data_IF_737427540262
#
_entry.id   IF_737427540262
#
_cell.length_a   1.000
_cell.length_b   1.000
_cell.length_c   1.000
_cell.angle_alpha   90.00
_cell.angle_beta   90.00
_cell.angle_gamma   90.00
#
_symmetry.space_group_name_H-M   'P 1'
#
loop_
_entity.id
_entity.type
_entity.pdbx_description
1 polymer ?
#
# COMPACT_ATOMS: atom_id res chain seq x y z
N UNK A 1 23.33 15.70 12.35
CA UNK A 1 24.22 15.11 11.92
C UNK A 1 23.88 13.24 12.17
N UNK A 2 22.58 13.25 12.82
CA UNK A 2 22.15 11.57 12.55
C UNK A 2 21.69 11.22 11.46
N UNK A 3 20.76 11.95 10.77
CA UNK A 3 19.81 11.80 9.44
C UNK A 3 20.95 11.66 8.32
N UNK A 4 22.27 11.82 8.70
CA UNK A 4 23.69 11.48 7.46
C UNK A 4 24.11 9.94 7.64
N UNK A 5 23.86 9.48 8.97
CA UNK A 5 24.78 8.36 10.01
C UNK A 5 23.37 7.23 9.34
N UNK A 6 22.10 7.89 9.86
CA UNK A 6 20.90 6.44 9.37
C UNK A 6 20.98 6.72 8.15
N UNK A 7 20.91 7.28 7.48
CA UNK A 7 20.16 7.58 5.81
C UNK A 7 20.84 7.58 4.89
N UNK A 8 22.33 8.06 4.30
CA UNK A 8 23.32 7.95 3.47
C UNK A 8 24.91 8.09 2.99
N UNK A 9 25.28 8.48 4.10
CA UNK A 9 27.21 8.37 4.12
C UNK A 9 27.98 7.07 4.00
N UNK A 10 27.54 5.91 4.26
CA UNK A 10 28.35 4.84 4.32
C UNK A 10 27.90 4.14 2.90
N UNK A 11 26.84 4.71 2.00
CA UNK A 11 25.81 3.70 1.41
C UNK A 11 26.21 3.65 0.39
N UNK A 12 26.80 5.09 -0.73
CA UNK A 12 27.17 4.73 -2.11
C UNK A 12 28.77 3.98 -2.29
N UNK A 13 29.25 4.07 -1.29
CA UNK A 13 31.04 3.40 -1.25
C UNK A 13 30.64 1.78 -0.85
N UNK A 14 29.92 1.28 -0.21
CA UNK A 14 29.66 0.18 0.22
C UNK A 14 28.34 -0.19 0.23
N UNK A 15 27.37 0.28 -0.20
CA UNK A 15 26.09 -0.68 -0.62
C UNK A 15 25.70 -1.78 -1.73
N UNK A 16 26.22 -1.70 -2.27
CA UNK A 16 25.83 -3.06 -3.65
C UNK A 16 24.77 -1.86 -4.86
N UNK A 17 24.76 -3.22 -5.75
CA UNK A 17 23.76 -2.58 -6.86
C UNK A 17 22.12 -2.14 -6.66
N UNK A 18 21.85 -2.80 -5.14
CA UNK A 18 20.16 -2.77 -4.73
C UNK A 18 20.41 -0.89 -4.55
N UNK A 19 21.21 0.12 -3.86
CA UNK A 19 21.30 1.11 -3.45
C UNK A 19 20.83 2.26 -5.08
N UNK A 20 21.80 1.97 -5.66
CA UNK A 20 21.99 2.33 -6.88
C UNK A 20 20.64 2.39 -7.58
N UNK A 21 20.32 1.31 -8.11
CA UNK A 21 18.91 0.63 -8.73
C UNK A 21 17.65 1.49 -7.99
N UNK A 22 17.27 1.44 -6.62
CA UNK A 22 16.64 2.24 -5.65
C UNK A 22 16.37 4.05 -5.95
N UNK A 23 17.85 3.89 -5.92
CA UNK A 23 17.96 6.02 -6.54
C UNK A 23 17.37 6.17 -7.87
N UNK A 24 17.95 5.52 -8.92
CA UNK A 24 17.24 5.36 -10.18
C UNK A 24 15.84 5.38 -10.01
N UNK A 25 15.18 4.69 -9.61
CA UNK A 25 13.72 4.22 -9.43
C UNK A 25 12.95 5.81 -8.81
N UNK A 26 13.81 6.21 -7.58
CA UNK A 26 13.45 7.87 -6.95
C UNK A 26 13.36 8.65 -8.28
N UNK A 27 13.79 8.55 -8.97
CA UNK A 27 13.86 9.51 -10.31
C UNK A 27 13.05 9.39 -10.81
N UNK A 28 12.85 7.76 -11.55
CA UNK A 28 11.70 7.63 -12.60
C UNK A 28 10.06 7.84 -12.19
N UNK A 29 10.09 7.23 -10.53
CA UNK A 29 8.76 7.56 -9.93
C UNK A 29 8.33 8.59 -9.99
N UNK A 30 8.90 10.01 -10.51
CA UNK A 30 8.63 10.95 -10.03
C UNK A 30 8.44 12.18 -11.54
N UNK A 31 8.52 11.17 -12.22
CA UNK A 31 8.02 11.35 -13.69
C UNK A 31 7.02 11.54 -14.44
N UNK A 32 6.79 12.46 -14.48
CA UNK A 32 5.21 13.03 -15.42
C UNK A 32 4.55 11.78 -16.44
N UNK A 33 5.58 10.75 -17.35
CA UNK A 33 5.69 10.23 -18.24
C UNK A 33 5.09 8.91 -17.66
N UNK A 34 5.77 8.67 -16.84
CA UNK A 34 5.68 7.11 -15.87
C UNK A 34 4.58 7.59 -14.76
N UNK A 35 4.51 8.61 -14.63
CA UNK A 35 2.73 9.01 -13.92
C UNK A 35 1.74 8.92 -14.36
N UNK A 36 1.80 9.13 -16.26
CA UNK A 36 0.83 9.46 -16.37
C UNK A 36 0.40 7.73 -17.25
N UNK A 37 1.21 6.83 -17.66
CA UNK A 37 1.79 5.13 -17.77
C UNK A 37 1.16 4.69 -16.23
N UNK A 38 1.00 5.16 -15.07
CA UNK A 38 0.83 4.81 -13.89
C UNK A 38 -0.54 4.44 -13.55
N UNK A 39 -1.47 5.40 -14.27
CA UNK A 39 -2.39 5.73 -13.89
C UNK A 39 -3.36 5.25 -14.65
N UNK A 40 -2.50 5.06 -16.28
CA UNK A 40 -3.11 3.80 -16.91
C UNK A 40 -3.30 2.26 -16.70
N UNK A 41 -2.34 2.05 -16.03
CA UNK A 41 -2.42 0.59 -15.57
C UNK A 41 -2.77 0.59 -14.43
N UNK A 42 -3.20 1.53 -13.40
CA UNK A 42 -4.43 1.85 -12.35
C UNK A 42 -5.48 1.21 -13.32
N UNK A 43 -5.98 1.87 -14.53
CA UNK A 43 -7.50 1.68 -14.59
C UNK A 43 -7.18 0.42 -15.70
N UNK A 44 -6.20 0.06 -16.14
CA UNK A 44 -6.05 -1.30 -17.13
C UNK A 44 -6.15 -2.64 -15.49
N UNK A 45 -5.74 -2.67 -14.52
CA UNK A 45 -6.17 -3.34 -13.34
C UNK A 45 -7.49 -3.83 -12.69
N UNK A 46 -8.29 -2.38 -12.49
CA UNK A 46 -9.87 -2.11 -12.61
C UNK A 46 -10.27 -3.18 -13.73
N UNK A 47 -10.34 -2.74 -15.07
CA UNK A 47 -10.35 -3.48 -16.05
C UNK A 47 -10.55 -5.13 -15.94
N UNK A 48 -9.61 -5.22 -15.67
CA UNK A 48 -8.93 -6.80 -15.57
C UNK A 48 -9.83 -7.24 -14.34
N UNK A 49 -10.11 -6.74 -13.25
CA UNK A 49 -10.54 -6.68 -11.79
C UNK A 49 -12.33 -7.23 -12.77
N UNK A 50 -12.99 -6.52 -13.28
CA UNK A 50 -14.01 -6.66 -13.87
C UNK A 50 -14.06 -8.16 -14.78
N UNK A 51 -13.34 -8.30 -15.41
CA UNK A 51 -13.74 -9.27 -16.28
C UNK A 51 -12.82 -10.56 -15.58
N UNK A 52 -12.16 -10.85 -14.63
CA UNK A 52 -11.18 -11.87 -14.20
C UNK A 52 -10.99 -11.66 -11.94
N UNK A 53 -11.85 -11.47 -11.77
CA UNK A 53 -12.21 -11.36 -10.42
C UNK A 53 -11.30 -11.91 -9.53
N UNK A 54 -10.98 -13.35 -9.79
CA UNK A 54 -10.00 -14.11 -9.09
C UNK A 54 -8.98 -13.70 -9.08
N UNK A 55 -8.23 -12.85 -9.80
CA UNK A 55 -6.48 -12.47 -9.94
C UNK A 55 -5.89 -11.55 -8.26
N UNK A 56 -7.22 -10.58 -8.04
CA UNK A 56 -6.94 -9.74 -6.73
C UNK A 56 -6.20 -8.47 -7.72
N UNK A 57 -7.14 -8.23 -8.96
CA UNK A 57 -6.51 -7.40 -9.96
C UNK A 57 -7.26 -5.92 -9.29
N UNK A 58 -8.31 -5.93 -8.23
CA UNK A 58 -9.06 -4.61 -7.48
C UNK A 58 -8.27 -4.34 -6.83
N UNK A 59 -7.51 -5.26 -5.69
CA UNK A 59 -6.48 -5.26 -4.63
C UNK A 59 -5.58 -3.97 -5.05
N UNK A 60 -5.12 -4.65 -5.88
CA UNK A 60 -3.32 -3.91 -6.88
C UNK A 60 -3.85 -3.14 -6.99
N UNK A 61 -5.69 -2.81 -7.74
CA UNK A 61 -5.66 -1.33 -8.23
C UNK A 61 -5.54 -0.40 -7.10
N UNK A 62 -6.36 -0.64 -5.75
CA UNK A 62 -5.96 -0.12 -4.63
C UNK A 62 -4.92 0.52 -4.32
N UNK A 63 -3.87 -0.20 -4.42
CA UNK A 63 -2.58 -0.09 -3.76
C UNK A 63 -1.65 0.83 -4.23
N UNK A 64 -2.08 0.09 -5.51
CA UNK A 64 -1.76 1.58 -6.42
C UNK A 64 -2.24 3.06 -6.59
N UNK A 65 -3.43 3.26 -6.26
CA UNK A 65 -3.89 4.56 -5.91
C UNK A 65 -3.31 4.84 -4.45
N UNK A 66 -3.64 3.88 -3.63
CA UNK A 66 -2.80 4.42 -2.24
C UNK A 66 -1.34 4.98 -2.22
N UNK A 67 -0.10 4.13 -2.94
CA UNK A 67 1.01 4.89 -3.28
C UNK A 67 0.78 6.00 -4.25
N UNK A 68 0.28 5.41 -5.20
CA UNK A 68 0.55 7.28 -5.91
C UNK A 68 -0.07 8.95 -4.69
N UNK A 69 -1.08 8.80 -3.90
CA UNK A 69 -1.83 9.24 -3.34
C UNK A 69 -0.06 9.56 -2.25
N UNK A 70 -0.08 8.57 -1.93
CA UNK A 70 1.22 9.01 -1.12
C UNK A 70 2.52 9.92 -1.45
N UNK A 71 2.44 9.25 -2.43
CA UNK A 71 3.73 9.78 -3.43
C UNK A 71 3.69 11.89 -3.67
N UNK A 72 2.56 11.88 -4.02
CA UNK A 72 1.51 13.14 -4.26
C UNK A 72 1.74 13.90 -2.88
N UNK A 73 0.99 13.26 -1.43
CA UNK A 73 1.29 14.16 -0.01
C UNK A 73 3.22 14.33 -0.18
N UNK A 74 3.75 13.61 -0.13
CA UNK A 74 5.28 12.69 0.21
C UNK A 74 6.05 14.45 -0.37
N UNK A 75 5.81 14.27 -1.55
CA UNK A 75 6.00 15.79 -2.45
C UNK A 75 6.02 16.94 -2.24
N UNK A 76 5.14 17.36 -1.17
CA UNK A 76 4.37 18.84 -0.52
C UNK A 76 4.74 18.36 0.50
N UNK A 77 4.68 17.85 1.06
CA UNK A 77 4.72 17.73 2.99
C UNK A 77 6.13 17.71 3.35
N UNK A 78 6.41 18.76 4.34
CA UNK A 78 7.50 18.53 5.67
C UNK A 78 7.01 17.78 7.22
N UNK A 79 8.53 17.73 7.74
CA UNK A 79 8.40 17.38 9.36
C UNK A 79 7.94 17.84 9.78
N UNK A 80 7.68 17.51 11.15
CA UNK A 80 7.65 18.33 12.21
C UNK A 80 8.84 20.13 12.65
N UNK A 81 9.76 19.75 11.88
CA UNK A 81 10.57 20.70 11.77
C UNK A 81 10.48 21.45 10.83
N UNK A 82 9.70 20.87 9.79
CA UNK A 82 9.44 22.10 8.59
C UNK A 82 10.39 21.46 7.74
N UNK A 83 11.36 20.23 7.66
CA UNK A 83 12.06 19.51 6.94
C UNK A 83 11.29 19.02 5.46
N UNK A 84 11.74 18.88 4.37
CA UNK A 84 11.10 18.86 3.16
C UNK A 84 11.09 17.09 3.40
N UNK A 85 10.15 16.26 2.96
CA UNK A 85 9.83 14.85 3.09
C UNK A 85 10.88 14.27 1.91
N UNK A 86 9.95 14.55 0.92
CA UNK A 86 10.56 14.09 -0.57
C UNK A 86 11.80 14.65 -1.37
N UNK A 87 13.17 14.50 -0.59
CA UNK A 87 14.30 14.75 -1.56
C UNK A 87 15.12 13.79 -1.40
N UNK A 88 15.89 14.09 -2.41
CA UNK A 88 17.27 12.78 -2.70
C UNK A 88 17.90 12.15 -1.37
N UNK A 89 18.58 13.38 -0.77
CA UNK A 89 19.00 12.83 0.33
C UNK A 89 18.26 12.25 1.93
N UNK A 90 17.07 11.91 1.78
CA UNK A 90 16.08 11.31 2.64
C UNK A 90 15.79 10.21 2.48
N UNK A 91 16.38 9.33 1.82
CA UNK A 91 16.42 7.84 1.81
C UNK A 91 15.47 7.00 2.64
N UNK A 92 15.01 7.29 3.97
CA UNK A 92 14.16 6.80 4.82
C UNK A 92 12.98 7.16 4.32
N UNK A 93 12.66 7.93 2.89
CA UNK A 93 11.17 8.18 2.68
C UNK A 93 11.51 7.87 1.15
N UNK A 94 12.72 8.00 0.42
CA UNK A 94 12.31 8.05 -1.12
C UNK A 94 12.42 6.15 -0.82
N UNK A 95 13.44 5.39 -0.88
CA UNK A 95 13.66 3.96 -0.61
C UNK A 95 12.10 3.03 -0.57
N UNK A 96 11.72 3.42 0.82
CA UNK A 96 10.77 2.76 0.83
C UNK A 96 9.30 2.67 0.34
N UNK A 97 9.38 4.06 -0.03
CA UNK A 97 8.13 4.34 -1.19
C UNK A 97 8.95 3.65 -2.55
N UNK A 98 10.08 3.43 -3.10
CA UNK A 98 10.28 3.11 -4.45
C UNK A 98 10.26 1.44 -4.08
N UNK A 99 10.83 0.19 -3.17
CA UNK A 99 10.28 -0.61 -2.50
C UNK A 99 8.96 -1.04 -2.93
N UNK A 100 8.26 -0.02 -2.19
CA UNK A 100 6.52 -0.25 -2.57
C UNK A 100 6.44 -0.33 -3.66
N UNK A 101 6.38 0.59 -4.79
CA UNK A 101 6.44 0.25 -6.26
C UNK A 101 6.66 -1.02 -6.89
N UNK A 102 8.57 -1.11 -6.51
CA UNK A 102 8.67 -2.58 -6.96
C UNK A 102 7.53 -3.83 -6.88
N UNK A 103 7.20 -4.18 -5.48
CA UNK A 103 6.16 -4.91 -5.39
C UNK A 103 4.47 -4.62 -5.71
N UNK A 104 4.14 -3.56 -6.25
CA UNK A 104 2.96 -3.28 -6.69
C UNK A 104 3.13 -3.57 -9.01
N UNK A 105 4.56 -3.32 -9.04
CA UNK A 105 4.58 -3.82 -10.53
C UNK A 105 4.95 -5.47 -11.03
N UNK A 106 5.70 -5.85 -9.44
CA UNK A 106 5.86 -7.26 -9.49
C UNK A 106 4.61 -8.01 -9.50
N UNK A 107 3.18 -7.99 -8.58
CA UNK A 107 2.20 -8.19 -8.97
C UNK A 107 1.34 -8.24 -10.23
N UNK A 108 1.55 -6.60 -10.40
CA UNK A 108 1.35 -6.85 -11.71
C UNK A 108 1.49 -7.24 -13.16
N UNK A 109 2.68 -7.70 -13.15
CA UNK A 109 3.11 -8.28 -14.17
C UNK A 109 2.82 -9.65 -14.19
N UNK A 110 2.59 -10.44 -12.95
CA UNK A 110 2.15 -11.61 -12.92
C UNK A 110 0.95 -12.04 -12.94
N UNK A 111 -0.05 -10.75 -12.58
CA UNK A 111 -1.29 -10.61 -13.30
C UNK A 111 -1.59 -11.01 -14.99
N UNK A 112 -0.57 -10.08 -15.45
CA UNK A 112 -0.36 -10.00 -16.48
C UNK A 112 -0.20 -11.43 -17.44
N UNK A 113 1.05 -11.98 -16.93
CA UNK A 113 1.41 -13.34 -17.44
C UNK A 113 0.85 -14.16 -17.46
N UNK A 114 -0.21 -14.91 -16.04
CA UNK A 114 -1.01 -15.27 -16.01
C UNK A 114 -2.02 -15.26 -17.04
N UNK A 115 -2.31 -13.98 -17.66
CA UNK A 115 -3.56 -13.19 -18.36
C UNK A 115 -2.91 -14.20 -19.98
N UNK A 116 -1.79 -13.78 -20.63
CA UNK A 116 -1.00 -14.40 -21.72
C UNK A 116 -1.09 -16.32 -21.71
N UNK A 117 -0.53 -16.49 -20.08
CA UNK A 117 -0.57 -17.91 -20.33
C UNK A 117 -1.97 -18.29 -20.26
N UNK A 118 -3.19 -17.74 -20.15
CA UNK A 118 -4.76 -18.36 -20.51
C UNK A 118 -5.27 -18.27 -21.73
N UNK A 119 -4.37 -16.98 -22.51
CA UNK A 119 -5.02 -16.59 -23.81
C UNK A 119 -4.00 -17.70 -24.42
N UNK A 120 -2.95 -17.37 -24.23
CA UNK A 120 -1.63 -18.52 -25.87
C UNK A 120 -1.01 -19.92 -25.29
N UNK A 121 -1.50 -20.25 -23.80
CA UNK A 121 -1.51 -21.68 -23.64
C UNK A 121 -1.75 -22.52 -24.47
N UNK A 122 -2.91 -22.45 -25.17
CA UNK A 122 -3.82 -23.67 -25.68
C UNK A 122 -3.13 -23.92 -27.14
N UNK A 123 -2.37 -22.87 -27.84
CA UNK A 123 -1.63 -22.81 -29.11
C UNK A 123 -0.19 -23.57 -28.66
N UNK A 124 0.11 -23.79 -27.36
CA UNK A 124 1.25 -24.45 -27.05
C UNK A 124 1.50 -26.24 -26.63
N UNK A 125 1.51 -27.27 -28.06
CA UNK A 125 1.50 -28.54 -27.27
C UNK A 125 2.28 -29.21 -25.93
N UNK A 126 2.93 -28.45 -25.67
CA UNK A 126 3.81 -28.90 -24.10
C UNK A 126 2.84 -28.70 -22.79
N UNK A 127 1.86 -27.54 -22.88
CA UNK A 127 0.94 -26.99 -22.52
C UNK A 127 -0.82 -27.97 -22.09
N UNK A 128 -1.10 -28.84 -23.19
CA UNK A 128 -1.98 -29.34 -23.43
C UNK A 128 -2.66 -30.05 -22.29
N UNK A 129 -2.43 -30.60 -21.79
CA UNK A 129 -2.67 -31.09 -20.24
C UNK A 129 -2.16 -30.26 -19.22
N UNK A 130 -3.88 -30.19 -18.12
CA UNK A 130 -2.91 -29.92 -17.37
C UNK A 130 -3.33 -27.94 -16.87
N UNK A 131 -3.12 -27.36 -18.32
CA UNK A 131 -3.29 -25.87 -18.48
C UNK A 131 -4.68 -25.32 -17.81
N UNK A 132 -6.06 -25.65 -17.66
CA UNK A 132 -6.62 -24.98 -16.69
C UNK A 132 -6.33 -25.35 -15.58
N UNK A 133 -5.80 -26.55 -14.97
CA UNK A 133 -5.34 -26.34 -13.34
C UNK A 133 -4.42 -25.49 -13.10
N UNK A 134 -3.05 -25.27 -13.94
CA UNK A 134 -2.00 -24.45 -13.99
C UNK A 134 -2.83 -22.76 -14.22
N UNK A 135 -3.60 -22.36 -15.00
CA UNK A 135 -4.05 -21.36 -15.00
C UNK A 135 -4.75 -21.28 -13.49
N UNK A 136 -5.71 -21.94 -13.35
CA UNK A 136 -6.36 -21.39 -11.86
C UNK A 136 -5.36 -21.44 -10.55
N UNK A 137 -4.53 -22.17 -10.42
CA UNK A 137 -3.64 -21.99 -9.72
C UNK A 137 -2.89 -20.68 -9.64
N UNK A 138 -2.28 -20.46 -10.43
CA UNK A 138 -1.35 -19.49 -10.93
C UNK A 138 -2.40 -17.91 -10.89
N UNK A 139 -3.71 -18.29 -10.85
CA UNK A 139 -4.83 -16.74 -10.38
C UNK A 139 -5.07 -16.88 -9.22
N UNK A 140 -4.83 -17.79 -8.44
CA UNK A 140 -4.95 -17.77 -6.66
C UNK A 140 -3.63 -16.95 -6.64
N UNK A 141 -2.49 -17.82 -6.56
CA UNK A 141 -1.50 -17.07 -6.75
C UNK A 141 -1.24 -15.61 -6.57
N UNK A 142 -1.69 -15.10 -8.05
CA UNK A 142 -2.41 -13.69 -8.13
C UNK A 142 -2.63 -12.98 -7.47
N UNK A 143 -4.21 -13.56 -6.50
CA UNK A 143 -5.02 -12.94 -5.38
C UNK A 143 -3.50 -12.71 -3.96
N UNK A 144 -2.95 -13.98 -3.73
CA UNK A 144 -2.19 -13.76 -2.92
C UNK A 144 -1.06 -12.87 -3.08
N UNK A 145 -0.44 -12.68 -4.05
CA UNK A 145 0.64 -11.71 -4.24
C UNK A 145 0.42 -10.21 -4.12
N UNK A 146 -0.95 -9.89 -4.71
CA UNK A 146 -1.77 -9.00 -4.66
C UNK A 146 -1.79 -8.32 -3.59
N UNK A 147 -2.30 -9.35 -2.69
CA UNK A 147 -2.75 -8.83 -1.29
C UNK A 147 -1.41 -8.44 -0.26
N UNK A 148 -0.53 -9.75 -0.72
CA UNK A 148 0.66 -9.04 0.01
C UNK A 148 1.27 -7.91 -0.04
N UNK A 149 1.14 -7.41 -1.49
CA UNK A 149 1.53 -6.62 -2.40
C UNK A 149 1.12 -5.04 -1.67
N UNK A 150 -0.49 -5.12 -1.68
CA UNK A 150 -1.22 -4.06 -0.93
C UNK A 150 -1.16 -4.10 0.39
N UNK A 151 -1.09 -4.49 1.63
CA UNK A 151 -0.41 -4.97 2.81
C UNK A 151 0.85 -4.18 3.44
N UNK A 152 1.94 -4.38 2.46
CA UNK A 152 2.86 -3.38 2.51
C UNK A 152 2.98 -2.43 1.99
N UNK A 153 2.17 -2.18 0.76
CA UNK A 153 1.94 -0.52 0.39
C UNK A 153 1.56 0.18 1.90
N UNK A 154 0.53 -0.44 2.21
CA UNK A 154 -0.65 -0.28 3.10
C UNK A 154 -0.01 0.75 4.04
N UNK A 155 1.13 -1.25 4.73
CA UNK A 155 1.88 -0.37 6.27
C UNK A 155 2.92 0.47 5.54
N UNK A 156 3.97 0.84 4.67
CA UNK A 156 4.70 1.70 4.24
C UNK A 156 4.15 2.83 4.21
N UNK A 157 2.88 3.05 3.50
CA UNK A 157 1.88 4.32 3.06
C UNK A 157 1.98 5.06 4.70
N UNK A 158 1.42 4.47 6.02
CA UNK A 158 0.99 4.76 6.99
C UNK A 158 2.50 5.38 7.60
N UNK A 159 3.28 4.36 8.10
CA UNK A 159 4.66 4.79 8.47
C UNK A 159 5.12 6.10 7.71
N UNK A 160 4.89 6.81 6.47
CA UNK A 160 5.52 7.81 6.49
C UNK A 160 4.50 8.88 6.32
N UNK A 161 3.10 8.86 5.71
CA UNK A 161 2.25 9.36 6.17
C UNK A 161 2.58 9.94 7.80
N UNK A 162 2.21 9.20 8.46
CA UNK A 162 2.12 9.89 10.12
C UNK A 162 3.84 9.72 10.39
N UNK A 163 4.51 9.12 10.64
CA UNK A 163 5.66 8.74 11.04
C UNK A 163 6.84 9.82 11.12
N UNK A 164 6.33 11.41 10.43
CA UNK A 164 6.75 12.80 10.41
C UNK A 164 6.65 13.32 10.86
N UNK A 165 5.25 13.31 11.44
CA UNK A 165 4.55 14.13 12.46
C UNK A 165 4.79 14.37 13.94
N UNK A 166 4.85 15.28 14.22
CA UNK A 166 5.13 15.30 15.94
C UNK A 166 3.64 14.52 16.84
N UNK A 167 4.17 14.47 18.20
CA UNK A 167 3.29 13.84 18.66
C UNK A 167 2.24 15.10 19.04
N UNK A 168 0.97 14.88 18.81
CA UNK A 168 -0.25 16.22 19.42
C UNK A 168 0.29 16.26 20.98
N UNK A 169 0.17 17.31 20.90
CA UNK A 169 0.05 18.12 22.44
C UNK A 169 -1.40 18.97 22.70
N UNK A 170 -1.74 18.93 23.91
CA UNK A 170 -3.20 19.72 24.69
C UNK A 170 -2.71 21.01 24.53
N UNK A 171 -2.44 21.78 23.44
CA UNK A 171 -2.12 23.20 23.05
C UNK A 171 -3.53 23.88 22.87
N UNK A 172 -3.61 25.32 22.88
CA UNK A 172 -4.41 26.04 22.58
C UNK A 172 -5.33 25.79 20.90
N UNK A 173 -4.37 25.27 20.13
CA UNK A 173 -4.36 24.86 18.50
C UNK A 173 -5.06 23.27 18.57
N UNK A 174 -4.84 22.57 19.39
CA UNK A 174 -5.09 21.45 19.50
C UNK A 174 -6.68 20.86 19.78
N UNK A 175 -6.94 21.84 20.65
CA UNK A 175 -8.55 21.58 21.44
C UNK A 175 -9.62 22.07 19.92
N UNK A 176 -8.81 23.13 19.47
CA UNK A 176 -9.69 22.85 18.00
C UNK A 176 -10.18 22.21 17.01
N UNK A 177 -9.76 20.97 16.75
CA UNK A 177 -9.49 20.08 16.22
C UNK A 177 -11.04 18.54 16.94
N UNK A 178 -11.35 18.60 18.42
CA UNK A 178 -11.94 18.31 19.27
C UNK A 178 -13.31 18.25 19.43
N UNK A 179 -14.25 17.80 19.09
CA UNK A 179 -15.20 18.04 19.52
C UNK A 179 -15.73 18.23 21.24
N UNK A 180 -16.56 19.51 21.28
CA UNK A 180 -16.97 20.14 22.54
C UNK A 180 -18.04 19.07 23.47
N UNK A 181 -18.31 18.37 24.42
CA UNK A 181 -19.09 17.56 25.02
C UNK A 181 -20.69 17.96 24.85
N UNK A 182 -20.99 19.76 24.96
CA UNK A 182 -22.05 20.43 24.98
C UNK A 182 -22.26 20.05 23.54
N UNK A 183 -21.48 19.99 22.67
CA UNK A 183 -21.63 20.02 21.14
C UNK A 183 -22.03 18.94 20.73
N UNK A 184 -21.60 18.09 21.28
CA UNK A 184 -21.27 16.20 20.69
C UNK A 184 -22.47 15.57 21.23
N UNK A 185 -23.04 16.20 22.51
CA UNK A 185 -24.56 15.65 22.78
C UNK A 185 -25.95 16.37 22.24
N UNK A 186 -25.31 17.52 21.64
CA UNK A 186 -26.46 18.12 20.79
C UNK A 186 -26.48 17.67 19.67
N UNK A 187 -25.31 16.73 18.92
CA UNK A 187 -25.46 16.59 17.42
C UNK A 187 -25.61 15.01 17.89
N UNK A 188 -25.67 14.70 18.65
CA UNK A 188 -25.96 12.99 18.63
C UNK A 188 -27.80 12.88 18.77
N UNK A 189 -28.55 13.73 18.87
CA UNK A 189 -29.66 14.27 18.45
C UNK A 189 -30.18 14.12 17.08
N UNK A 190 -29.57 14.33 16.03
CA UNK A 190 -29.48 14.43 14.96
C UNK A 190 -28.37 13.65 14.63
N UNK A 191 -27.67 12.91 14.27
CA UNK A 191 -26.87 12.24 14.06
C UNK A 191 -26.38 10.73 15.00
N UNK A 192 -27.62 9.87 15.24
CA UNK A 192 -27.44 8.69 15.84
C UNK A 192 -26.17 8.08 16.57
N UNK A 193 -25.04 7.83 16.92
CA UNK A 193 -23.84 7.32 17.20
C UNK A 193 -22.71 7.97 16.90
N UNK A 194 -22.45 9.39 16.35
CA UNK A 194 -21.65 9.79 16.46
C UNK A 194 -21.11 10.05 18.03
N UNK A 195 -21.14 10.32 19.10
CA UNK A 195 -20.94 10.21 20.35
C UNK A 195 -19.83 9.38 20.50
N UNK A 196 -20.09 7.61 20.29
CA UNK A 196 -19.48 6.92 20.32
C UNK A 196 -18.27 6.76 18.80
N UNK A 197 -18.41 7.46 18.01
CA UNK A 197 -17.44 7.59 17.07
C UNK A 197 -16.50 8.75 17.22
N UNK A 198 -16.89 9.65 18.20
CA UNK A 198 -16.19 11.00 18.51
C UNK A 198 -14.70 10.48 18.90
N UNK A 199 -13.06 10.39 17.94
CA UNK A 199 -12.32 9.99 18.99
C UNK A 199 -12.14 11.41 20.37
N UNK A 200 -11.96 12.07 20.25
CA UNK A 200 -11.28 13.16 21.69
C UNK A 200 -12.31 13.97 21.55
N UNK A 201 -12.47 14.43 22.73
CA UNK A 201 -13.89 15.07 23.72
C UNK A 201 -13.63 16.16 24.38
N UNK A 202 -13.52 17.21 25.03
CA UNK A 202 -13.23 17.87 25.30
C UNK A 202 -14.47 18.50 26.29
N UNK A 203 -14.61 18.21 27.50
CA UNK A 203 -15.31 18.38 28.77
C UNK A 203 -15.80 20.00 28.65
N UNK A 204 -16.44 20.45 29.60
CA UNK A 204 -17.27 22.05 29.50
C UNK A 204 -16.36 22.31 30.20
N UNK A 205 -15.77 21.95 31.66
CA UNK A 205 -14.83 22.23 32.36
C UNK A 205 -13.28 22.53 31.90
N UNK A 206 -12.99 22.02 30.48
CA UNK A 206 -11.53 21.82 29.86
C UNK A 206 -11.19 21.13 29.92
N UNK A 207 -11.55 19.85 30.93
CA UNK A 207 -10.91 18.50 30.73
C UNK A 207 -10.91 17.49 29.49
N UNK A 208 -10.01 16.78 29.49
CA UNK A 208 -9.39 15.96 28.26
C UNK A 208 -9.41 14.52 28.38
N UNK A 209 -9.16 13.99 27.43
CA UNK A 209 -8.86 12.02 27.82
C UNK A 209 -7.49 12.02 28.44
N UNK A 210 -7.01 10.95 29.10
CA UNK A 210 -5.79 11.07 29.71
C UNK A 210 -4.76 10.46 28.81
N UNK A 211 -4.41 11.50 27.73
CA UNK A 211 -3.53 10.91 27.04
C UNK A 211 -3.04 12.02 26.68
N UNK A 212 -1.48 12.58 25.78
CA UNK A 212 -0.64 13.28 25.53
C UNK A 212 -1.11 14.81 24.66
N UNK A 213 -2.12 14.30 24.21
CA UNK A 213 -2.64 15.62 23.05
C UNK A 213 -3.83 14.41 21.96
N UNK A 214 -4.38 15.03 21.36
CA UNK A 214 -5.19 14.85 20.54
C UNK A 214 -5.13 14.01 19.45
N UNK A 215 -6.13 12.74 18.79
CA UNK A 215 -5.81 12.46 17.51
C UNK A 215 -5.06 13.04 16.94
N UNK A 216 -4.15 12.30 15.72
CA UNK A 216 -3.08 12.92 15.17
C UNK A 216 -3.88 13.31 13.72
N UNK A 217 -3.87 14.20 13.38
CA UNK A 217 -4.80 14.75 12.18
C UNK A 217 -3.27 16.02 11.20
N UNK A 218 -3.80 15.76 9.56
CA UNK A 218 -2.93 16.25 9.12
C UNK A 218 -3.80 16.52 7.17
N UNK A 219 -3.46 17.67 6.56
CA UNK A 219 -3.88 18.03 5.58
C UNK A 219 -3.95 16.56 4.46
N UNK A 220 -5.17 16.06 4.23
CA UNK A 220 -5.53 15.13 3.44
C UNK A 220 -5.79 13.57 4.07
N UNK A 221 -5.60 13.87 5.02
CA UNK A 221 -6.20 12.94 6.25
C UNK A 221 -7.45 11.37 5.70
N UNK A 222 -8.43 12.46 5.61
CA UNK A 222 -9.79 11.63 5.04
C UNK A 222 -9.64 11.31 4.02
N UNK A 223 -8.99 11.85 3.01
CA UNK A 223 -8.46 10.95 1.69
C UNK A 223 -7.83 9.71 1.74
N UNK A 224 -6.92 9.76 2.45
CA UNK A 224 -5.65 8.87 2.86
C UNK A 224 -6.57 7.66 3.74
N UNK A 225 -7.54 7.85 4.40
CA UNK A 225 -8.05 6.94 5.27
C UNK A 225 -9.26 5.89 4.81
N UNK A 226 -9.77 7.10 3.88
CA UNK A 226 -11.34 6.23 2.46
C UNK A 226 -9.80 5.13 1.89
N UNK A 227 -8.79 5.68 1.35
CA UNK A 227 -7.97 4.83 0.43
C UNK A 227 -7.95 3.41 1.06
N UNK A 228 -7.50 3.76 2.67
CA UNK A 228 -6.96 2.98 3.24
C UNK A 228 -7.85 1.87 3.41
N UNK A 229 -9.01 2.32 3.92
CA UNK A 229 -10.48 1.72 4.29
C UNK A 229 -10.69 0.60 2.83
N UNK A 230 -10.59 1.29 2.28
CA UNK A 230 -10.66 0.81 0.51
C UNK A 230 -9.85 -0.71 0.23
N UNK A 231 -8.87 -0.25 0.39
CA UNK A 231 -7.88 -0.99 0.52
C UNK A 231 -7.86 -2.69 1.26
N UNK A 232 -8.00 -2.06 2.36
CA UNK A 232 -8.71 -3.50 3.77
C UNK A 232 -9.77 -4.15 3.30
N UNK A 233 -10.83 -3.42 2.22
CA UNK A 233 -11.97 -4.52 1.96
C UNK A 233 -11.71 -5.10 1.16
N UNK A 234 -10.49 -4.51 0.05
CA UNK A 234 -10.24 -5.36 -1.20
C UNK A 234 -9.44 -6.37 -1.08
N UNK A 235 -9.00 -6.90 0.04
CA UNK A 235 -8.44 -7.81 0.64
C UNK A 235 -9.26 -9.38 0.63
N UNK A 236 -10.55 -8.98 0.39
CA UNK A 236 -11.71 -9.51 0.15
C UNK A 236 -11.42 -11.20 -0.14
N UNK A 237 -11.48 -12.41 0.63
CA UNK A 237 -11.35 -13.61 -0.30
C UNK A 237 -9.65 -14.18 -0.74
N UNK A 238 -8.72 -12.88 -0.17
CA UNK A 238 -7.33 -13.86 -0.68
C UNK A 238 -6.79 -14.67 0.19
N UNK A 239 -7.07 -14.99 1.51
CA UNK A 239 -6.67 -16.29 2.38
C UNK A 239 -7.62 -17.21 0.96
N UNK A 240 -8.76 -17.25 0.97
CA UNK A 240 -9.96 -18.25 0.05
C UNK A 240 -8.86 -18.89 -0.81
N UNK A 241 -8.44 -17.85 -1.97
CA UNK A 241 -7.43 -17.99 -2.60
C UNK A 241 -6.65 -18.66 -2.44
N UNK A 242 -5.26 -18.19 -1.15
CA UNK A 242 -4.11 -18.92 -0.54
C UNK A 242 -4.76 -20.42 -0.10
N UNK A 243 -5.84 -20.76 0.29
CA UNK A 243 -6.45 -21.98 0.73
C UNK A 243 -6.68 -23.07 -0.74
N UNK A 244 -7.08 -22.45 -1.59
CA UNK A 244 -7.03 -23.11 -3.14
C UNK A 244 -5.77 -23.19 -3.82
N UNK A 245 -5.07 -22.52 -3.48
CA UNK A 245 -3.78 -22.73 -3.76
C UNK A 245 -2.77 -23.66 -3.27
N UNK A 246 -2.70 -23.99 -2.06
CA UNK A 246 -2.68 -24.55 -0.82
C UNK A 246 -3.18 -26.04 -1.37
N UNK A 247 -3.76 -26.27 -1.44
CA UNK A 247 -4.77 -27.40 -1.97
C UNK A 247 -3.89 -27.99 -3.32
N UNK A 248 -4.08 -26.81 -4.11
CA UNK A 248 -3.57 -27.54 -5.15
C UNK A 248 -1.96 -28.24 -5.49
N UNK A 249 -1.30 -27.06 -4.56
CA UNK A 249 0.25 -27.90 -4.24
C UNK A 249 0.20 -29.47 -3.37
N UNK A 250 -0.70 -29.72 -2.94
CA UNK A 250 -0.67 -30.68 -2.43
C UNK A 250 -1.05 -31.89 -2.90
N UNK A 251 -1.79 -31.47 -4.34
CA UNK A 251 -1.67 -32.72 -5.31
C UNK A 251 -0.21 -32.49 -6.87
N UNK A 252 0.36 -31.91 -6.64
CA UNK A 252 1.54 -32.25 -7.27
C UNK A 252 2.63 -33.12 -6.26
N UNK A 253 2.78 -34.41 -7.75
CA UNK A 253 3.98 -35.15 -7.37
C UNK A 253 5.20 -34.63 -7.78
N UNK A 254 6.10 -34.69 -6.31
CA UNK A 254 7.47 -34.24 -6.58
C UNK A 254 8.26 -35.23 -7.13
N UNK A 255 8.55 -35.34 -8.17
CA UNK A 255 9.29 -36.67 -8.94
C UNK A 255 10.61 -37.01 -8.01
N UNK A 256 11.02 -38.67 -7.71
CA UNK A 256 11.80 -38.67 -7.04
C UNK A 256 13.16 -38.75 -7.47
N UNK A 257 13.37 -38.48 -8.39
CA UNK A 257 14.59 -38.02 -9.02
C UNK A 257 14.51 -36.65 -9.50
N UNK A 258 14.86 -35.36 -9.16
CA UNK A 258 14.96 -33.74 -10.34
C UNK A 258 15.81 -34.26 -11.02
N UNK A 259 15.20 -34.04 -12.41
CA UNK A 259 15.51 -33.99 -13.62
C UNK A 259 16.67 -32.08 -14.14
N UNK A 260 17.43 -32.08 -13.38
CA UNK A 260 17.89 -30.58 -13.15
C UNK A 260 18.97 -31.02 -14.63
N UNK A 261 19.27 -30.39 -16.02
CA UNK A 261 19.43 -30.34 -16.80
C UNK A 261 21.40 -30.33 -16.49
N UNK A 262 22.49 -30.86 -16.41
CA UNK A 262 23.88 -31.30 -16.19
C UNK A 262 24.57 -29.77 -16.23
#
# INVERSE_FOLDING_TARGET
LGHKWMDAQLEATYEGPEAVQRRQLTLTMTNELFLAQFHNWVAEMREIAGKRPGTGACTLATAMQLWLWTLTHLQKATDADGGKLYQSARQGVTFPLADALCWLLAARQFILDVIELAEKGPASPALADGLPALVDFYTDLCHVQAARAAGEVGRISAALVYGYNRHPAWNAGAARSCYQADDLVALESFIPGLASAAGDVIESDGSHPPKAGPCARFDGMEQFMRLRAKLDGCLTGSQLAKDRAAEALTKVMIPEALDYPA
#
